data_IF_910594049005
#
_entry.id   IF_910594049005
#
_cell.length_a   1.000
_cell.length_b   1.000
_cell.length_c   1.000
_cell.angle_alpha   90.00
_cell.angle_beta   90.00
_cell.angle_gamma   90.00
#
_symmetry.space_group_name_H-M   'P 1'
#
loop_
_entity.id
_entity.type
_entity.pdbx_description
1 polymer ?
#
# COMPACT_ATOMS: atom_id res chain seq x y z
N UNK A 1 3.90 -1.58 26.21
CA UNK A 1 3.69 -1.41 24.78
C UNK A 1 2.75 -2.80 23.77
N UNK A 2 1.66 -2.22 23.06
CA UNK A 2 0.78 -3.05 23.03
C UNK A 2 1.02 -3.75 21.72
N UNK A 3 1.78 -3.17 20.80
CA UNK A 3 2.59 -3.52 19.64
C UNK A 3 4.02 -3.82 19.58
N UNK A 4 4.51 -4.73 19.37
CA UNK A 4 6.05 -4.84 18.95
C UNK A 4 6.49 -4.71 17.52
N UNK A 5 5.54 -5.11 16.48
CA UNK A 5 5.92 -4.66 15.13
C UNK A 5 4.80 -3.57 14.24
N UNK A 6 5.62 -2.90 13.83
CA UNK A 6 4.58 -1.57 12.65
C UNK A 6 4.97 -2.52 11.67
N UNK A 7 4.00 -2.64 10.96
CA UNK A 7 4.06 -3.32 9.07
C UNK A 7 3.67 -2.52 8.31
N UNK A 8 4.26 -1.53 7.68
CA UNK A 8 4.03 -0.61 6.61
C UNK A 8 3.19 -1.33 5.46
N UNK A 9 2.05 -1.02 4.50
CA UNK A 9 2.12 -1.26 3.40
C UNK A 9 3.22 -0.18 2.56
N UNK A 10 3.32 -0.28 1.86
CA UNK A 10 4.10 0.34 0.50
C UNK A 10 3.71 1.61 -0.34
N UNK A 11 2.73 0.88 -1.04
CA UNK A 11 1.86 1.89 -2.41
C UNK A 11 1.30 2.54 -1.30
N UNK A 12 1.31 4.09 -1.65
CA UNK A 12 -0.18 5.02 -1.23
C UNK A 12 0.15 4.96 0.68
N UNK A 13 0.99 4.20 0.79
CA UNK A 13 1.52 4.19 2.27
C UNK A 13 3.51 5.39 2.73
N UNK A 14 4.05 4.72 2.09
CA UNK A 14 5.21 4.83 2.03
C UNK A 14 5.73 5.73 0.78
N UNK A 15 5.14 5.40 -0.22
CA UNK A 15 5.59 6.13 -1.17
C UNK A 15 4.12 6.44 -2.24
N UNK A 16 4.42 7.33 -2.77
CA UNK A 16 3.00 8.48 -3.27
C UNK A 16 3.21 7.65 -4.99
N UNK A 17 2.92 6.38 -5.14
CA UNK A 17 3.10 5.33 -5.94
C UNK A 17 1.50 5.13 -7.02
N UNK A 18 0.61 5.76 -6.35
CA UNK A 18 -0.69 5.44 -6.94
C UNK A 18 -1.26 6.08 -8.33
N UNK A 19 -1.14 7.38 -8.16
CA UNK A 19 -1.32 8.25 -9.14
C UNK A 19 -0.72 8.07 -10.07
N UNK A 20 0.92 8.21 -10.32
CA UNK A 20 1.50 7.50 -11.12
C UNK A 20 1.25 6.32 -11.84
N UNK A 21 0.42 5.02 -11.12
CA UNK A 21 0.49 4.03 -11.84
C UNK A 21 -0.58 3.72 -12.70
N UNK A 22 -1.66 4.19 -11.67
CA UNK A 22 -2.94 4.82 -12.61
C UNK A 22 -3.26 5.55 -14.07
N UNK A 23 -1.81 6.16 -13.82
CA UNK A 23 -2.02 7.66 -14.60
C UNK A 23 -1.52 6.51 -16.04
N UNK A 24 -0.17 5.82 -15.89
CA UNK A 24 0.56 5.39 -17.03
C UNK A 24 -0.62 3.51 -17.39
N UNK A 25 -1.35 3.28 -16.94
CA UNK A 25 -2.40 2.44 -17.18
C UNK A 25 -3.73 3.13 -17.76
N UNK A 26 -4.14 4.31 -17.46
CA UNK A 26 -5.18 4.91 -18.33
C UNK A 26 -4.83 5.77 -19.23
N UNK A 27 -3.48 5.74 -19.31
CA UNK A 27 -2.89 6.09 -21.02
C UNK A 27 -2.56 4.75 -21.75
N UNK A 28 -2.06 3.60 -21.57
CA UNK A 28 -2.07 2.41 -22.35
C UNK A 28 -3.80 2.46 -22.73
N UNK A 29 -4.41 2.09 -21.52
CA UNK A 29 -6.03 1.55 -21.67
C UNK A 29 -6.35 2.69 -22.82
N UNK A 30 -6.16 3.60 -22.73
CA UNK A 30 -6.68 4.83 -23.86
C UNK A 30 -6.27 4.39 -25.08
N UNK A 31 -5.07 4.69 -25.06
CA UNK A 31 -4.53 3.82 -26.15
C UNK A 31 -4.67 2.66 -27.18
N UNK A 32 -5.12 1.88 -26.17
CA UNK A 32 -5.70 0.50 -26.74
C UNK A 32 -7.20 0.64 -27.09
N UNK A 33 -7.76 1.94 -27.40
CA UNK A 33 -9.51 1.65 -27.34
C UNK A 33 -10.19 2.01 -26.20
N UNK A 34 -9.87 2.44 -25.12
CA UNK A 34 -10.27 2.62 -24.12
C UNK A 34 -10.30 3.24 -23.22
N UNK A 35 -11.20 4.98 -23.79
CA UNK A 35 -11.33 5.74 -23.03
C UNK A 35 -10.97 6.33 -22.03
N UNK A 36 -9.93 6.04 -20.42
CA UNK A 36 -10.33 6.27 -19.35
C UNK A 36 -9.37 7.50 -18.98
N UNK A 37 -9.98 8.11 -18.38
CA UNK A 37 -9.00 9.28 -17.02
C UNK A 37 -8.00 8.88 -15.78
N UNK A 38 -7.35 9.35 -15.73
CA UNK A 38 -6.42 8.85 -14.53
C UNK A 38 -7.48 9.33 -13.29
N UNK A 39 -8.39 9.86 -13.16
CA UNK A 39 -9.30 9.98 -12.01
C UNK A 39 -10.05 8.61 -12.07
N UNK A 40 -10.49 8.45 -13.04
CA UNK A 40 -11.90 7.33 -13.56
C UNK A 40 -10.99 6.10 -13.26
N UNK A 41 -9.54 5.96 -13.76
CA UNK A 41 -8.83 4.82 -13.25
C UNK A 41 -8.54 4.56 -11.62
N UNK A 42 -8.61 5.63 -10.93
CA UNK A 42 -8.32 5.65 -9.42
C UNK A 42 -9.53 5.36 -8.75
N UNK A 43 -10.80 5.77 -9.69
CA UNK A 43 -12.20 5.51 -8.45
C UNK A 43 -12.31 4.22 -8.79
N UNK A 44 -12.06 3.58 -9.76
CA UNK A 44 -12.20 2.43 -10.37
C UNK A 44 -11.66 1.08 -9.75
N UNK A 45 -10.48 1.32 -9.96
CA UNK A 45 -9.58 0.29 -10.35
C UNK A 45 -8.20 0.37 -9.19
N UNK A 46 -8.33 0.93 -8.45
CA UNK A 46 -7.10 1.49 -7.42
C UNK A 46 -7.49 0.50 -6.56
N UNK A 47 -6.63 -0.36 -6.22
CA UNK A 47 -5.85 -1.81 -5.53
C UNK A 47 -6.77 -2.68 -5.90
N UNK A 48 -7.36 -3.03 -7.23
CA UNK A 48 -8.12 -4.12 -8.19
C UNK A 48 -7.17 -4.85 -8.82
N UNK A 49 -7.16 -6.09 -8.56
CA UNK A 49 -6.07 -6.37 -9.66
C UNK A 49 -5.91 -6.81 -11.10
N UNK A 50 -4.86 -6.93 -11.48
CA UNK A 50 -4.90 -6.12 -13.03
C UNK A 50 -5.43 -7.24 -13.55
N UNK A 51 -5.83 -8.82 -13.55
CA UNK A 51 -6.63 -9.46 -13.84
C UNK A 51 -8.14 -9.21 -14.04
N UNK A 52 -8.38 -8.62 -13.29
CA UNK A 52 -10.26 -7.99 -12.93
C UNK A 52 -10.22 -6.69 -13.88
N UNK A 53 -9.48 -6.19 -13.64
CA UNK A 53 -9.28 -4.88 -14.82
C UNK A 53 -9.22 -5.11 -16.03
N UNK A 54 -8.75 -6.05 -15.85
CA UNK A 54 -8.56 -6.26 -17.98
C UNK A 54 -10.07 -7.02 -18.12
N UNK A 55 -10.75 -7.85 -16.92
CA UNK A 55 -11.97 -8.40 -17.54
C UNK A 55 -13.12 -7.52 -17.12
N UNK A 56 -12.64 -6.63 -16.63
CA UNK A 56 -14.42 -5.74 -17.00
C UNK A 56 -14.18 -4.64 -17.94
N UNK A 57 -12.62 -4.17 -18.36
CA UNK A 57 -12.48 -3.51 -19.43
C UNK A 57 -12.82 -4.50 -21.04
N UNK A 58 -12.11 -5.60 -20.71
CA UNK A 58 -13.07 -6.53 -22.22
C UNK A 58 -14.23 -6.53 -22.43
N UNK A 59 -14.92 -7.07 -21.10
CA UNK A 59 -16.34 -6.97 -21.27
C UNK A 59 -17.15 -5.57 -21.31
N UNK A 60 -16.70 -4.51 -21.09
CA UNK A 60 -17.34 -3.20 -21.55
C UNK A 60 -17.11 -3.02 -23.16
N UNK A 61 -15.82 -3.37 -23.52
CA UNK A 61 -15.67 -3.11 -25.06
C UNK A 61 -15.77 -4.25 -25.67
N UNK A 62 -15.77 -5.52 -25.37
CA UNK A 62 -16.53 -6.61 -26.22
C UNK A 62 -15.30 -7.15 -27.27
N UNK A 63 -14.23 -6.55 -26.93
CA UNK A 63 -12.85 -7.23 -27.48
C UNK A 63 -11.98 -7.58 -26.25
N UNK A 64 -11.28 -8.41 -26.88
CA UNK A 64 -9.69 -9.08 -26.35
C UNK A 64 -8.61 -7.73 -25.81
N UNK A 65 -7.77 -6.94 -24.94
CA UNK A 65 -6.88 -5.95 -25.54
C UNK A 65 -5.65 -6.69 -24.50
N UNK A 66 -5.59 -7.49 -23.76
CA UNK A 66 -4.57 -8.04 -22.87
C UNK A 66 -3.00 -7.92 -23.88
N UNK A 67 -3.44 -8.50 -25.31
CA UNK A 67 -2.10 -8.22 -26.07
C UNK A 67 -1.81 -7.28 -26.64
N UNK A 68 -2.56 -6.44 -26.74
CA UNK A 68 -2.78 -4.64 -27.56
C UNK A 68 -1.12 -4.25 -27.37
N UNK A 69 -0.34 -3.99 -28.55
CA UNK A 69 0.73 -3.29 -28.46
C UNK A 69 0.88 -2.32 -27.42
N UNK A 70 0.08 -1.42 -27.23
CA UNK A 70 -0.30 -0.31 -26.38
C UNK A 70 0.25 -0.37 -24.86
N UNK A 71 -0.26 -2.14 -24.18
CA UNK A 71 -0.25 -2.24 -22.99
C UNK A 71 1.45 -2.88 -22.76
N UNK A 72 1.38 -3.51 -23.86
CA UNK A 72 2.77 -4.54 -23.79
C UNK A 72 4.66 -3.89 -23.06
N UNK A 73 4.89 -2.73 -22.93
CA UNK A 73 5.45 -1.90 -22.34
C UNK A 73 4.66 -1.39 -20.94
N UNK A 74 3.79 -1.59 -20.18
CA UNK A 74 3.32 -1.31 -19.21
C UNK A 74 4.21 -0.82 -17.96
N UNK A 75 4.82 -2.19 -17.55
CA UNK A 75 6.09 -1.93 -16.87
C UNK A 75 7.39 -1.35 -16.83
N UNK A 76 7.60 -1.24 -18.45
CA UNK A 76 9.05 -0.42 -18.73
C UNK A 76 8.65 0.93 -18.58
N UNK A 77 7.12 1.46 -19.05
CA UNK A 77 6.41 3.08 -18.95
C UNK A 77 6.21 3.10 -17.76
N UNK A 78 5.96 2.15 -16.94
CA UNK A 78 5.59 3.13 -15.32
C UNK A 78 7.17 3.06 -14.40
N UNK A 79 8.17 2.21 -14.57
CA UNK A 79 9.36 2.24 -14.28
C UNK A 79 9.94 3.62 -14.69
N UNK A 80 9.83 3.86 -15.84
CA UNK A 80 10.33 5.41 -16.20
C UNK A 80 9.85 6.82 -15.99
N UNK A 81 8.36 6.84 -15.33
CA UNK A 81 7.40 7.45 -14.57
C UNK A 81 7.73 7.29 -13.34
N UNK A 82 8.34 6.38 -12.61
CA UNK A 82 8.62 6.16 -11.31
C UNK A 82 9.88 7.46 -11.24
N UNK A 83 10.74 6.61 -12.07
CA UNK A 83 12.25 7.17 -12.32
C UNK A 83 12.25 8.76 -12.46
N UNK A 84 11.41 9.46 -12.94
CA UNK A 84 11.18 10.80 -13.17
C UNK A 84 10.11 11.46 -11.93
N UNK A 85 8.97 11.48 -11.33
CA UNK A 85 8.06 11.92 -10.47
C UNK A 85 7.96 11.04 -9.16
N UNK A 86 8.52 9.93 -8.58
CA UNK A 86 7.84 9.08 -8.27
C UNK A 86 8.58 10.06 -6.63
N UNK A 87 7.85 10.32 -5.60
CA UNK A 87 7.95 10.99 -4.53
C UNK A 87 7.53 9.83 -2.87
N UNK A 88 8.39 10.04 -1.73
CA UNK A 88 7.69 9.35 -0.50
C UNK A 88 5.96 9.95 -0.36
N UNK A 89 5.63 9.33 0.61
CA UNK A 89 4.37 10.11 0.96
C UNK A 89 4.95 11.76 1.94
N UNK A 90 4.24 12.71 1.88
CA UNK A 90 4.41 13.22 2.48
C UNK A 90 4.78 13.78 4.21
N UNK A 91 5.95 13.77 4.78
CA UNK A 91 6.05 13.64 6.37
C UNK A 91 6.11 12.00 6.66
N UNK A 92 6.52 11.44 5.51
CA UNK A 92 6.85 9.81 6.24
C UNK A 92 8.57 10.08 6.62
N UNK A 93 9.41 10.31 6.17
CA UNK A 93 10.48 10.50 7.07
C UNK A 93 10.51 11.07 8.45
N UNK A 94 9.86 12.06 8.32
CA UNK A 94 10.00 13.01 9.30
C UNK A 94 9.30 11.80 10.65
N UNK A 95 7.63 11.18 10.55
CA UNK A 95 7.22 10.20 11.04
C UNK A 95 8.35 9.34 11.49
N UNK A 96 8.94 8.87 10.13
CA UNK A 96 10.00 7.71 10.83
C UNK A 96 10.53 7.55 11.80
N UNK A 97 11.55 8.42 11.74
CA UNK A 97 12.00 9.51 13.09
C UNK A 97 11.98 9.98 14.32
N UNK A 98 10.63 10.30 14.23
CA UNK A 98 9.91 10.23 15.24
C UNK A 98 8.96 9.01 16.26
N UNK A 99 8.71 8.06 15.71
CA UNK A 99 8.55 6.88 15.56
C UNK A 99 9.50 6.41 16.41
N UNK A 100 10.93 6.48 15.58
CA UNK A 100 12.43 5.81 16.46
C UNK A 100 12.18 6.14 17.81
N UNK A 101 12.05 7.28 18.29
CA UNK A 101 12.54 8.23 19.38
C UNK A 101 11.18 7.87 20.46
N UNK A 102 10.18 7.80 19.79
CA UNK A 102 8.57 7.42 20.84
C UNK A 102 8.79 5.86 20.72
N UNK A 103 9.27 5.05 19.98
CA UNK A 103 9.03 3.77 20.51
C UNK A 103 10.68 3.08 19.92
N UNK A 104 11.25 2.74 20.65
CA UNK A 104 13.12 2.45 20.15
C UNK A 104 12.82 1.04 19.86
N UNK A 105 11.64 0.48 21.11
CA UNK A 105 11.82 -1.06 20.86
C UNK A 105 11.25 -1.63 19.50
N UNK A 106 10.08 -0.91 19.16
CA UNK A 106 9.15 -0.91 18.12
C UNK A 106 10.22 -1.25 16.66
N UNK A 107 10.03 -2.83 16.10
CA UNK A 107 10.51 -3.22 15.10
C UNK A 107 9.62 -2.88 14.14
N UNK A 108 10.02 -2.75 12.78
CA UNK A 108 9.33 -2.53 11.67
C UNK A 108 9.59 -3.25 10.29
N UNK A 109 8.70 -2.96 9.35
CA UNK A 109 9.13 -3.52 7.91
C UNK A 109 7.68 -3.15 7.07
N UNK A 110 8.19 -3.82 6.18
CA UNK A 110 7.38 -3.86 4.88
C UNK A 110 6.00 -4.86 4.25
N UNK A 111 5.41 -4.68 4.17
CA UNK A 111 4.42 -5.91 3.39
C UNK A 111 3.56 -5.32 2.49
N UNK A 112 3.90 -5.71 1.11
CA UNK A 112 3.42 -4.95 -0.01
C UNK A 112 3.01 -6.16 -1.35
N UNK A 113 1.52 -5.37 -1.72
CA UNK A 113 1.79 -6.02 -2.86
C UNK A 113 2.39 -6.16 -4.21
N UNK A 114 3.36 -5.24 -4.13
CA UNK A 114 4.55 -5.12 -5.01
C UNK A 114 5.62 -6.31 -5.47
N UNK A 115 5.98 -6.38 -6.29
CA UNK A 115 6.93 -7.67 -7.17
C UNK A 115 8.64 -7.32 -6.13
N UNK A 116 9.00 -7.95 -5.98
CA UNK A 116 10.59 -7.86 -5.00
C UNK A 116 11.28 -6.78 -6.16
N UNK A 117 11.26 -6.81 -6.79
CA UNK A 117 12.15 -5.94 -7.78
C UNK A 117 11.42 -4.34 -7.60
N UNK A 118 10.28 -4.22 -7.84
CA UNK A 118 9.53 -3.28 -8.21
C UNK A 118 9.57 -2.22 -6.30
N UNK A 119 9.36 -3.06 -5.70
CA UNK A 119 9.82 -2.76 -4.19
C UNK A 119 11.04 -2.10 -3.81
N UNK A 120 12.21 -3.52 -4.21
CA UNK A 120 13.49 -2.57 -4.25
C UNK A 120 14.16 -1.76 -4.68
N UNK A 121 13.48 -1.03 -6.09
CA UNK A 121 13.56 -0.09 -7.15
C UNK A 121 12.29 1.58 -6.52
N UNK A 122 11.34 1.24 -6.36
CA UNK A 122 10.71 2.29 -5.89
C UNK A 122 11.61 2.52 -3.56
N UNK A 123 11.65 1.71 -3.38
CA UNK A 123 12.21 2.26 -1.77
C UNK A 123 13.86 2.83 -2.33
N UNK A 124 14.44 2.94 -3.02
CA UNK A 124 15.66 3.21 -3.29
C UNK A 124 15.77 4.69 -3.67
N UNK A 125 14.40 4.85 -5.13
CA UNK A 125 14.12 6.13 -5.44
C UNK A 125 13.97 7.22 -4.12
N UNK A 126 13.26 7.04 -3.08
CA UNK A 126 12.61 7.33 -2.07
C UNK A 126 13.58 7.29 -0.95
N UNK A 127 14.78 7.20 -1.10
CA UNK A 127 15.54 7.08 0.30
C UNK A 127 15.18 6.30 0.87
N UNK A 128 14.05 5.32 1.51
CA UNK A 128 13.48 4.39 2.05
C UNK A 128 14.16 2.76 2.33
N UNK A 129 15.53 2.45 0.87
CA UNK A 129 15.81 0.79 0.93
C UNK A 129 16.81 0.54 2.41
N UNK A 130 17.45 1.86 2.61
CA UNK A 130 18.70 1.48 3.91
C UNK A 130 18.17 1.04 5.27
N UNK A 131 16.33 2.02 5.28
CA UNK A 131 15.86 1.77 6.36
C UNK A 131 15.28 0.41 6.54
N UNK A 132 14.67 -0.13 5.83
CA UNK A 132 14.01 -1.44 5.51
C UNK A 132 14.81 -2.20 4.86
N UNK A 133 16.37 -2.70 4.52
CA UNK A 133 17.44 -3.18 4.60
C UNK A 133 16.59 -4.71 4.80
N UNK A 134 16.27 -5.68 3.92
CA UNK A 134 16.46 -6.87 4.33
C UNK A 134 14.93 -7.42 5.41
N UNK A 135 13.56 -6.20 5.47
CA UNK A 135 12.72 -5.88 6.27
C UNK A 135 11.49 -5.81 5.49
N UNK A 136 11.92 -6.04 4.14
CA UNK A 136 10.66 -5.69 3.00
C UNK A 136 9.94 -7.09 2.48
N UNK A 137 8.46 -7.69 2.62
CA UNK A 137 8.20 -8.57 2.02
C UNK A 137 6.75 -8.26 1.03
N UNK A 138 7.50 -9.08 -0.48
CA UNK A 138 6.73 -9.40 -1.32
C UNK A 138 5.05 -9.88 -1.86
N UNK A 139 4.28 -9.60 -2.27
CA UNK A 139 2.91 -10.92 -2.53
C UNK A 139 3.99 -12.11 -3.52
N UNK A 140 5.20 -11.77 -4.10
CA UNK A 140 6.06 -12.85 -4.33
C UNK A 140 6.37 -14.07 -3.93
N UNK A 141 6.49 -13.78 -2.61
CA UNK A 141 7.00 -14.60 -1.40
C UNK A 141 5.44 -15.62 -1.03
N UNK A 142 4.65 -15.26 -1.31
CA UNK A 142 3.37 -16.28 -0.72
C UNK A 142 2.45 -16.47 -2.20
N UNK A 143 1.22 -17.52 -1.32
CA UNK A 143 1.01 -18.18 -2.26
C UNK A 143 -0.25 -17.41 -2.94
N UNK A 144 -0.87 -16.24 -1.97
CA UNK A 144 -2.07 -15.57 -1.95
C UNK A 144 -1.59 -14.05 -1.70
N UNK A 145 -2.26 -13.45 -2.71
CA UNK A 145 -1.81 -11.30 -2.46
C UNK A 145 -3.26 -11.17 -1.45
N UNK A 146 -3.05 -9.89 -1.03
CA UNK A 146 -4.20 -8.73 -0.71
C UNK A 146 -5.70 -9.38 -1.51
N UNK A 147 -6.62 -9.69 -0.62
CA UNK A 147 -7.20 -9.46 0.38
C UNK A 147 -6.72 -10.83 1.23
N UNK A 148 -5.93 -11.29 0.78
CA UNK A 148 -5.53 -12.84 1.84
C UNK A 148 -4.23 -12.42 2.95
N UNK A 149 -4.37 -13.08 4.15
CA UNK A 149 -3.56 -12.39 5.27
C UNK A 149 -2.03 -12.80 5.01
N UNK A 150 -1.75 -13.63 3.98
CA UNK A 150 -0.20 -14.29 3.58
C UNK A 150 0.66 -13.56 3.98
N UNK A 151 0.83 -12.34 3.13
CA UNK A 151 1.84 -11.51 3.48
C UNK A 151 1.93 -10.84 4.50
N UNK A 152 0.80 -10.29 5.27
CA UNK A 152 1.61 -9.94 6.49
C UNK A 152 1.59 -11.12 7.65
N UNK A 153 1.04 -12.45 7.21
CA UNK A 153 1.09 -13.55 8.18
C UNK A 153 3.22 -13.58 8.12
N UNK A 154 3.34 -13.79 6.86
CA UNK A 154 4.80 -13.57 6.45
C UNK A 154 5.53 -12.88 7.15
N UNK A 155 5.56 -11.77 6.91
CA UNK A 155 6.01 -10.50 7.50
C UNK A 155 6.19 -10.52 9.05
N UNK A 156 5.44 -10.78 9.67
CA UNK A 156 5.07 -11.22 11.47
C UNK A 156 6.41 -11.83 11.56
N UNK A 157 6.12 -13.35 10.93
CA UNK A 157 6.75 -14.42 11.17
C UNK A 157 8.05 -14.40 10.91
N UNK A 158 8.79 -13.56 9.90
CA UNK A 158 9.95 -13.49 9.65
C UNK A 158 10.74 -12.62 10.81
N UNK A 159 9.77 -11.64 11.10
CA UNK A 159 10.01 -10.70 11.92
C UNK A 159 9.84 -10.75 13.51
N UNK A 160 9.63 -12.24 14.04
CA UNK A 160 9.33 -13.11 15.52
C UNK A 160 8.56 -12.03 16.31
N UNK A 161 7.38 -12.12 15.22
CA UNK A 161 6.06 -11.43 15.80
C UNK A 161 4.84 -11.88 16.10
N UNK A 162 4.08 -12.34 16.80
CA UNK A 162 2.65 -12.78 17.07
C UNK A 162 1.97 -12.14 16.64
N UNK A 163 0.68 -12.51 15.45
CA UNK A 163 0.42 -11.59 14.41
C UNK A 163 -0.77 -10.46 15.50
N UNK A 164 -1.06 -10.91 16.58
CA UNK A 164 -2.07 -10.31 17.50
C UNK A 164 -0.64 -8.76 18.55
N UNK A 165 0.41 -9.06 18.36
CA UNK A 165 1.36 -7.87 18.40
C UNK A 165 1.36 -7.13 17.33
N UNK A 166 1.04 -7.14 16.19
CA UNK A 166 1.45 -6.33 15.11
C UNK A 166 0.29 -4.99 14.86
N UNK A 167 0.78 -3.77 14.26
CA UNK A 167 0.14 -3.10 13.83
C UNK A 167 0.37 -2.51 12.78
N UNK A 168 -1.02 -2.58 11.52
CA UNK A 168 -0.35 -2.40 9.99
C UNK A 168 -0.84 -0.66 10.03
N UNK A 169 -0.42 -0.44 8.69
CA UNK A 169 -0.48 1.00 8.30
C UNK A 169 -1.42 0.59 6.96
N UNK A 170 -2.13 1.36 6.25
CA UNK A 170 -2.51 0.76 5.10
C UNK A 170 -3.33 1.60 4.41
N UNK A 171 -3.53 1.78 3.21
CA UNK A 171 -4.28 2.77 2.40
C UNK A 171 -5.31 2.19 1.79
N UNK A 172 -5.37 1.00 1.18
CA UNK A 172 -6.74 0.33 0.72
C UNK A 172 -7.16 -0.63 1.60
N UNK A 173 -8.83 -0.95 0.89
CA UNK A 173 -9.83 -1.88 2.26
C UNK A 173 -9.58 -3.48 1.61
N UNK A 174 -8.86 -3.65 0.79
CA UNK A 174 -8.09 -5.15 0.64
C UNK A 174 -7.12 -5.39 1.60
N UNK A 175 -6.28 -4.73 1.89
CA UNK A 175 -5.06 -4.65 3.06
C UNK A 175 -5.39 -4.81 3.95
N UNK A 176 -6.42 -3.82 4.41
CA UNK A 176 -7.39 -3.34 5.53
C UNK A 176 -8.11 -4.62 5.92
N UNK A 177 -8.70 -5.05 4.92
CA UNK A 177 -9.43 -6.80 4.94
C UNK A 177 -8.27 -7.69 5.12
N UNK A 178 -6.83 -7.79 4.59
CA UNK A 178 -5.91 -8.62 4.47
C UNK A 178 -5.22 -8.69 6.14
N UNK A 179 -5.36 -7.41 7.13
CA UNK A 179 -4.50 -6.99 7.58
C UNK A 179 -5.65 -7.86 9.09
N UNK A 180 -7.25 -7.36 8.93
CA UNK A 180 -8.38 -8.79 9.86
C UNK A 180 -8.25 -9.97 10.12
N UNK A 181 -7.83 -10.38 8.11
CA UNK A 181 -7.86 -11.91 7.97
C UNK A 181 -6.51 -12.44 8.87
N UNK A 182 -5.63 -12.01 9.18
CA UNK A 182 -4.32 -11.67 9.53
C UNK A 182 -4.61 -11.99 11.53
N UNK A 183 -5.19 -11.28 11.63
CA UNK A 183 -5.63 -11.46 13.09
C UNK A 183 -4.79 -10.05 13.95
N UNK A 184 -4.97 -8.89 13.17
CA UNK A 184 -3.69 -7.93 12.93
C UNK A 184 -4.94 -6.96 13.84
N UNK A 185 -3.95 -6.10 14.50
CA UNK A 185 -4.79 -4.34 14.27
C UNK A 185 -4.31 -3.66 13.29
N UNK A 186 -4.96 -2.62 12.50
CA UNK A 186 -4.85 -1.15 11.39
C UNK A 186 -5.48 -0.13 11.97
N UNK A 187 -4.43 0.68 10.88
CA UNK A 187 -4.90 1.89 10.88
C UNK A 187 -4.90 1.96 9.17
N UNK A 188 -5.86 2.79 8.89
CA UNK A 188 -6.35 3.45 7.33
C UNK A 188 -5.92 4.62 7.33
N UNK A 189 -5.00 4.80 5.86
CA UNK A 189 -4.20 6.35 5.68
C UNK A 189 -5.09 6.58 4.69
N UNK A 190 -4.89 7.68 4.63
CA UNK A 190 -5.85 8.53 3.23
C UNK A 190 -5.05 9.73 2.76
N UNK A 191 -3.80 10.07 3.57
CA UNK A 191 -3.20 11.43 2.67
C UNK A 191 -2.38 11.11 1.64
N UNK A 192 -2.24 9.68 0.95
CA UNK A 192 -2.10 10.16 -0.80
C UNK A 192 -2.56 10.94 -1.70
N UNK A 193 -1.87 11.06 -2.32
CA UNK A 193 -2.55 11.82 -3.86
C UNK A 193 -3.63 10.59 -4.42
N UNK A 194 -3.58 9.73 -4.37
CA UNK A 194 -4.91 9.47 -4.71
C UNK A 194 -6.08 9.25 -4.31
N UNK A 195 -6.50 10.04 -3.08
CA UNK A 195 -6.94 10.05 -2.14
C UNK A 195 -8.29 10.21 -3.00
N UNK A 196 -9.90 9.49 -2.97
CA UNK A 196 -10.66 9.50 -3.62
C UNK A 196 -11.56 10.07 -2.59
N UNK A 197 -13.02 10.89 -2.64
CA UNK A 197 -13.89 11.06 -1.74
C UNK A 197 -14.64 9.51 -1.54
N UNK A 198 -14.32 8.52 -1.79
CA UNK A 198 -14.91 7.14 -1.47
C UNK A 198 -14.01 6.53 -0.69
N UNK A 199 -12.33 6.51 -0.61
CA UNK A 199 -11.96 6.24 -0.14
C UNK A 199 -11.62 6.13 1.39
N UNK A 200 -12.25 7.20 2.30
CA UNK A 200 -12.29 6.92 3.31
C UNK A 200 -13.57 6.05 3.98
N UNK A 201 -14.90 5.98 3.12
CA UNK A 201 -15.89 5.18 3.65
C UNK A 201 -15.41 4.11 3.07
N UNK A 202 -14.49 3.44 2.49
CA UNK A 202 -14.22 2.37 1.64
C UNK A 202 -13.29 1.47 2.98
N UNK A 203 -12.46 2.41 3.33
CA UNK A 203 -11.29 1.79 4.75
C UNK A 203 -12.47 1.81 5.69
N UNK A 204 -13.29 2.74 6.34
CA UNK A 204 -13.86 2.60 7.25
C UNK A 204 -14.90 1.50 7.58
N UNK A 205 -15.51 0.80 6.26
CA UNK A 205 -16.08 -0.56 5.95
C UNK A 205 -15.20 -1.69 6.67
N UNK A 206 -13.80 -1.62 6.80
CA UNK A 206 -12.75 -2.84 7.48
C UNK A 206 -12.54 -2.48 8.39
N UNK A 207 -13.47 -1.89 9.43
CA UNK A 207 -12.90 -1.43 10.91
C UNK A 207 -11.84 -1.36 11.61
N UNK A 208 -10.90 -0.43 11.00
CA UNK A 208 -9.63 0.11 11.61
C UNK A 208 -9.91 1.08 12.75
N UNK A 209 -8.96 0.82 13.37
CA UNK A 209 -8.44 1.33 14.69
C UNK A 209 -9.10 2.71 14.53
N UNK A 210 -8.32 3.91 13.86
CA UNK A 210 -8.07 5.08 13.29
C UNK A 210 -8.21 5.13 12.12
N UNK A 211 -8.23 6.19 11.43
CA UNK A 211 -8.15 6.66 9.38
C UNK A 211 -7.49 7.94 10.02
N UNK A 212 -6.47 8.02 9.32
CA UNK A 212 -5.58 9.65 9.20
C UNK A 212 -5.27 9.79 8.10
N UNK A 213 -4.65 11.11 7.80
CA UNK A 213 -4.56 11.62 6.50
C UNK A 213 -3.18 12.63 6.51
N UNK A 214 -2.47 12.52 7.59
CA UNK A 214 -1.43 13.55 7.63
C UNK A 214 -0.25 12.76 8.65
N UNK A 215 0.64 12.01 7.98
CA UNK A 215 1.69 11.24 8.36
C UNK A 215 2.49 11.87 10.18
N UNK A 216 2.47 13.23 10.23
CA UNK A 216 2.91 13.92 11.17
C UNK A 216 1.50 13.42 12.23
N UNK A 217 0.47 13.41 12.71
CA UNK A 217 -0.44 12.84 13.25
C UNK A 217 0.26 11.40 13.71
N UNK A 218 0.93 10.41 13.17
CA UNK A 218 1.15 9.35 13.33
C UNK A 218 1.45 8.61 14.63
N UNK A 219 2.62 9.47 15.10
CA UNK A 219 3.25 9.32 16.33
C UNK A 219 2.16 9.44 17.55
N UNK A 220 1.95 10.51 17.64
CA UNK A 220 0.64 10.39 18.34
C UNK A 220 -0.81 9.66 19.03
N UNK A 221 -1.41 9.86 17.58
CA UNK A 221 -1.88 8.36 17.31
C UNK A 221 -1.69 7.39 17.97
N UNK A 222 -1.07 6.71 17.34
CA UNK A 222 0.04 5.19 18.44
C UNK A 222 -0.13 5.39 19.85
N UNK A 223 0.66 6.48 19.99
CA UNK A 223 0.82 7.09 21.95
C UNK A 223 -0.85 6.75 22.15
N UNK A 224 -1.64 7.35 22.20
CA UNK A 224 -3.24 7.37 22.38
C UNK A 224 -3.73 5.93 22.55
N UNK A 225 -3.52 5.44 21.38
CA UNK A 225 -3.73 3.78 21.30
C UNK A 225 -3.20 3.04 22.54
N UNK A 226 -1.74 3.05 22.86
CA UNK A 226 -1.00 2.70 23.62
C UNK A 226 -1.60 2.68 25.17
N UNK A 227 -1.60 4.11 25.36
CA UNK A 227 -2.78 4.46 26.55
C UNK A 227 -3.66 3.37 26.77
N UNK A 228 -5.03 3.68 25.64
CA UNK A 228 -6.31 3.31 25.52
C UNK A 228 -6.04 1.76 25.99
N UNK A 229 -5.64 1.05 25.55
CA UNK A 229 -5.19 -0.48 26.04
C UNK A 229 -4.50 -0.48 27.23
N UNK A 230 -3.84 0.09 27.66
CA UNK A 230 -3.39 -0.07 29.32
C UNK A 230 -4.42 -0.26 30.57
N UNK A 231 -5.35 0.75 29.96
CA UNK A 231 -6.82 1.31 31.09
C UNK A 231 -7.59 -0.57 31.06
N UNK A 232 -7.74 -1.31 30.32
CA UNK A 232 -8.60 -2.32 30.29
C UNK A 232 -7.45 -3.52 30.89
#
# INVERSE_FOLDING_TARGET
MNYDLLIWDCDGCLIDSEWIGCQVEAEGFTKAGYPISTEDMIARFCGVSANEVFSQVEAEIGRDIRNHEALANQDADLKAAFEKDLQPIAGIHEALHELDKLFPNMKMCIASGSSMERLEHTLKLTNLHERFEHKYFSADLVAKGKPAPDVFLKAASEMGVAPAKCLVIEDSHLGLKAANAAGMDALGFTGATHGTQNLHSRLEQQNPLAIFNDMKELAGLMQKLNLLKNTV
#
